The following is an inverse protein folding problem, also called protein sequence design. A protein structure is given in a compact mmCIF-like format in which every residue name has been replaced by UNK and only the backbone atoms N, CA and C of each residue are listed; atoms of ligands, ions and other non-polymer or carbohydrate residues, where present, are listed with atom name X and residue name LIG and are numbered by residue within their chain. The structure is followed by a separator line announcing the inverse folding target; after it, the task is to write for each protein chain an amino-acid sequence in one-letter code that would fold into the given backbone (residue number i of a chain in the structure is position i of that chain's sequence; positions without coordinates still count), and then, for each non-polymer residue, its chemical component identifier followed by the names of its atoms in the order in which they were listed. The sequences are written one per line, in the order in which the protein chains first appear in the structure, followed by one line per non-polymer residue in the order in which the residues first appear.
data_IF_434881066772
#
_entry.id   IF_434881066772
#
_cell.length_a   1.000
_cell.length_b   1.000
_cell.length_c   1.000
_cell.angle_alpha   90.00
_cell.angle_beta   90.00
_cell.angle_gamma   90.00
#
_symmetry.space_group_name_H-M   'P 1'
#
loop_
_entity.id
_entity.type
_entity.pdbx_description
1 polymer ?
#
# COMPACT_ATOMS: atom_id res chain seq x y z
N UNK A 1 0.61 -13.91 17.83
CA UNK A 1 1.03 -14.02 16.63
C UNK A 1 2.55 -14.44 16.69
N UNK A 2 2.82 -15.20 15.71
CA UNK A 2 4.49 -15.68 15.39
C UNK A 2 4.70 -15.70 13.93
N UNK A 3 5.78 -14.80 13.83
CA UNK A 3 6.61 -14.46 12.34
C UNK A 3 8.08 -13.85 12.33
N UNK A 4 8.41 -14.63 11.49
CA UNK A 4 9.85 -14.98 11.29
C UNK A 4 10.59 -15.09 12.71
N UNK A 5 10.25 -16.18 13.51
CA UNK A 5 10.92 -16.25 14.75
C UNK A 5 10.35 -15.78 16.01
N UNK A 6 9.61 -14.56 15.85
CA UNK A 6 9.61 -13.24 16.77
C UNK A 6 7.66 -13.39 17.33
N UNK A 7 7.66 -13.53 18.85
CA UNK A 7 6.42 -13.23 19.09
C UNK A 7 5.71 -11.77 19.22
N UNK A 8 4.51 -11.36 18.41
CA UNK A 8 3.84 -10.60 18.59
C UNK A 8 2.53 -10.59 19.37
N UNK A 9 2.37 -9.49 20.11
CA UNK A 9 1.03 -9.98 20.83
C UNK A 9 -0.08 -9.93 20.00
N UNK A 10 -1.12 -10.50 20.92
CA UNK A 10 -2.87 -10.35 20.10
C UNK A 10 -3.56 -9.59 20.83
N UNK A 11 -3.34 -7.71 20.48
CA UNK A 11 -4.07 -6.62 20.63
C UNK A 11 -5.20 -6.43 20.00
N UNK A 12 -6.38 -6.14 21.00
CA UNK A 12 -7.31 -5.40 20.58
C UNK A 12 -6.92 -4.23 19.80
N UNK A 13 -6.39 -4.13 18.85
CA UNK A 13 -6.36 -2.87 18.08
C UNK A 13 -7.47 -2.56 17.42
N UNK A 14 -7.61 -1.30 16.92
CA UNK A 14 -8.42 -0.69 16.22
C UNK A 14 -9.37 -1.21 15.11
N UNK A 15 -11.10 -1.47 15.13
CA UNK A 15 -11.50 -2.74 14.40
C UNK A 15 -11.67 -2.77 13.03
N UNK A 16 -10.13 -2.39 12.57
CA UNK A 16 -10.09 -2.99 10.96
C UNK A 16 -9.37 -3.14 10.72
N UNK A 17 -8.51 -4.32 11.59
CA UNK A 17 -7.50 -5.24 10.92
C UNK A 17 -7.82 -6.63 11.55
N UNK A 18 -7.02 -7.63 11.21
CA UNK A 18 -7.17 -8.92 11.68
C UNK A 18 -7.14 -9.14 13.10
N UNK A 19 -8.50 -10.24 13.52
CA UNK A 19 -8.64 -10.06 15.14
C UNK A 19 -8.10 -10.16 15.87
N UNK A 20 -7.73 -9.53 16.78
CA UNK A 20 -6.09 -10.16 17.64
C UNK A 20 -4.89 -9.23 16.79
N UNK A 21 -4.68 -9.11 16.14
CA UNK A 21 -3.29 -8.39 15.65
C UNK A 21 -3.14 -7.11 15.44
N UNK A 22 -2.43 -6.12 15.97
CA UNK A 22 -2.31 -4.71 15.97
C UNK A 22 -1.66 -4.53 14.23
N UNK A 23 -2.85 -3.45 13.51
CA UNK A 23 -2.62 -3.30 12.15
C UNK A 23 -3.31 -1.84 11.92
N UNK A 24 -2.78 -1.60 10.83
CA UNK A 24 -2.88 -0.48 10.19
C UNK A 24 -3.62 -1.24 9.03
N UNK A 25 -5.34 -0.74 8.35
CA UNK A 25 -5.93 -1.57 7.39
C UNK A 25 -6.46 0.17 6.26
N UNK A 26 -6.76 0.06 5.07
CA UNK A 26 -7.24 0.52 4.41
C UNK A 26 -8.36 0.55 4.87
N UNK A 27 -9.28 1.76 4.99
CA UNK A 27 -10.63 2.23 5.11
C UNK A 27 -11.52 1.05 4.71
N UNK A 28 -12.39 0.74 5.05
CA UNK A 28 -13.41 -0.05 4.54
C UNK A 28 -14.19 0.10 3.03
N UNK A 29 -13.80 1.51 2.42
CA UNK A 29 -14.26 2.16 1.78
C UNK A 29 -13.44 2.25 0.53
N UNK A 30 -12.48 1.21 0.00
CA UNK A 30 -12.01 1.24 -1.29
C UNK A 30 -12.97 0.92 -1.84
N UNK A 31 -13.78 0.04 -2.44
CA UNK A 31 -14.86 -0.26 -3.43
C UNK A 31 -15.95 0.64 -3.61
N UNK A 32 -16.30 0.95 -2.12
CA UNK A 32 -17.21 2.52 -2.11
C UNK A 32 -16.47 3.66 -2.80
N UNK A 33 -15.33 3.79 -2.54
CA UNK A 33 -14.44 4.77 -3.46
C UNK A 33 -14.83 4.63 -4.50
N UNK A 34 -14.28 3.12 -5.40
CA UNK A 34 -14.10 2.86 -6.61
C UNK A 34 -15.49 2.88 -6.97
N UNK A 35 -16.70 2.66 -6.74
CA UNK A 35 -17.73 2.17 -6.94
C UNK A 35 -18.67 3.45 -6.90
N UNK A 36 -18.69 4.31 -5.43
CA UNK A 36 -19.73 5.45 -5.38
C UNK A 36 -18.64 6.90 -6.42
N UNK A 37 -17.50 6.86 -6.33
CA UNK A 37 -16.40 8.27 -6.56
C UNK A 37 -16.31 7.78 -7.84
N UNK A 38 -15.46 7.23 -7.93
CA UNK A 38 -14.10 6.85 -9.48
C UNK A 38 -15.11 6.58 -10.43
N UNK A 39 -16.21 5.68 -10.50
CA UNK A 39 -16.98 5.15 -11.34
C UNK A 39 -18.34 6.17 -12.04
N UNK A 40 -18.68 7.05 -11.01
CA UNK A 40 -19.13 7.89 -10.80
C UNK A 40 -19.26 9.72 -11.11
N UNK A 41 -18.07 9.80 -10.64
CA UNK A 41 -17.90 11.60 -11.22
C UNK A 41 -16.82 11.47 -12.31
N UNK A 42 -17.13 11.84 -13.43
CA UNK A 42 -15.96 11.81 -14.78
C UNK A 42 -14.79 12.80 -14.30
N UNK A 43 -15.02 13.86 -13.28
CA UNK A 43 -13.98 14.86 -13.09
C UNK A 43 -13.05 13.95 -12.36
N UNK A 44 -13.02 13.52 -10.81
CA UNK A 44 -12.31 12.52 -9.97
C UNK A 44 -11.92 11.59 -11.10
N UNK A 45 -12.69 11.14 -12.13
CA UNK A 45 -11.96 9.81 -12.52
C UNK A 45 -10.86 10.45 -13.95
N UNK A 46 -11.35 11.76 -14.20
CA UNK A 46 -10.42 12.34 -15.56
C UNK A 46 -9.03 13.20 -14.58
N UNK A 47 -9.31 13.44 -13.35
CA UNK A 47 -8.22 13.89 -12.26
C UNK A 47 -7.12 12.72 -12.17
N UNK A 48 -7.85 11.87 -11.66
CA UNK A 48 -7.00 10.53 -11.70
C UNK A 48 -6.00 9.95 -13.11
N UNK A 49 -7.04 9.84 -14.27
CA UNK A 49 -6.48 9.40 -15.03
C UNK A 49 -5.12 10.47 -15.51
N UNK A 50 -5.68 11.47 -15.02
CA UNK A 50 -4.35 12.58 -15.51
C UNK A 50 -2.88 12.30 -14.85
N UNK A 51 -2.82 11.80 -13.73
CA UNK A 51 -1.96 11.93 -12.12
C UNK A 51 -1.53 11.15 -12.82
N UNK A 52 -2.17 9.63 -13.06
CA UNK A 52 -1.99 8.05 -13.57
C UNK A 52 -1.08 8.00 -14.79
N UNK A 53 -1.35 8.79 -15.83
CA UNK A 53 -0.90 9.03 -16.86
C UNK A 53 0.77 9.48 -16.87
N UNK A 54 0.67 10.59 -16.33
CA UNK A 54 1.81 11.84 -16.05
C UNK A 54 3.30 10.56 -14.97
N UNK A 55 2.27 10.37 -14.05
CA UNK A 55 3.26 9.28 -13.21
C UNK A 55 3.71 8.09 -14.22
N UNK A 56 3.31 7.41 -14.64
CA UNK A 56 3.49 6.67 -15.82
C UNK A 56 5.02 6.53 -17.08
N UNK A 57 4.63 8.08 -17.20
CA UNK A 57 6.20 7.88 -17.69
C UNK A 57 7.55 8.05 -17.22
N UNK A 58 7.09 8.25 -15.66
CA UNK A 58 8.69 8.22 -15.20
C UNK A 58 9.29 6.97 -15.81
N UNK A 59 11.07 6.95 -15.72
CA UNK A 59 11.67 5.83 -15.41
C UNK A 59 12.73 5.86 -15.03
N UNK A 60 12.51 4.53 -14.33
CA UNK A 60 13.98 4.23 -13.34
C UNK A 60 15.07 3.87 -13.86
N UNK A 61 15.99 4.01 -13.67
CA UNK A 61 17.33 4.30 -14.03
C UNK A 61 19.10 4.41 -12.71
N UNK A 62 19.51 4.03 -13.35
CA UNK A 62 20.76 3.62 -11.88
C UNK A 62 21.69 4.74 -12.21
N UNK A 63 22.14 5.68 -11.33
CA UNK A 63 23.00 6.46 -11.11
C UNK A 63 24.42 5.91 -10.39
N UNK A 64 25.25 6.43 -10.65
CA UNK A 64 26.60 6.24 -10.47
C UNK A 64 26.52 7.26 -9.41
N UNK A 65 27.24 7.57 -7.92
CA UNK A 65 27.52 8.85 -7.18
C UNK A 65 28.76 9.49 -7.76
N UNK A 66 29.61 8.67 -7.99
CA UNK A 66 31.42 9.00 -9.04
C UNK A 66 31.28 9.81 -10.22
N UNK A 67 30.78 9.68 -11.12
CA UNK A 67 30.63 10.08 -12.57
C UNK A 67 29.37 10.33 -13.39
N UNK A 68 28.54 10.42 -12.59
CA UNK A 68 27.45 10.61 -12.36
C UNK A 68 26.64 9.98 -14.14
N UNK A 69 27.11 8.50 -14.38
CA UNK A 69 26.55 7.95 -15.66
C UNK A 69 24.89 7.36 -15.15
N UNK A 70 24.30 6.88 -16.20
CA UNK A 70 23.50 6.50 -16.26
C UNK A 70 23.29 5.77 -16.73
N UNK A 71 23.02 4.17 -16.45
CA UNK A 71 22.55 2.70 -17.22
C UNK A 71 22.29 1.99 -16.99
N UNK A 72 21.89 0.81 -17.67
CA UNK A 72 20.69 -0.38 -17.19
C UNK A 72 21.40 -1.11 -16.26
N UNK A 73 21.10 -1.75 -15.20
CA UNK A 73 21.46 -3.09 -14.15
C UNK A 73 20.27 -4.08 -14.08
N UNK A 74 20.67 -5.05 -14.50
CA UNK A 74 19.68 -6.51 -14.16
C UNK A 74 18.71 -6.41 -12.78
N UNK A 75 19.23 -5.65 -11.68
CA UNK A 75 18.16 -5.77 -10.56
C UNK A 75 17.08 -4.64 -10.70
N UNK A 76 17.27 -3.65 -11.89
CA UNK A 76 15.87 -2.77 -12.42
C UNK A 76 14.98 -3.80 -13.12
N UNK A 77 15.02 -4.91 -13.51
CA UNK A 77 14.97 -5.73 -14.48
C UNK A 77 12.98 -5.92 -14.05
N UNK A 78 12.83 -6.28 -12.96
CA UNK A 78 11.39 -6.43 -11.39
C UNK A 78 10.81 -4.99 -11.91
N UNK A 79 11.42 -3.94 -12.27
CA UNK A 79 11.07 -3.15 -12.35
C UNK A 79 10.63 -2.41 -14.07
N UNK A 80 11.34 -2.72 -14.46
CA UNK A 80 10.84 -2.54 -15.98
C UNK A 80 10.08 -3.44 -16.61
N UNK A 81 9.69 -4.67 -15.94
CA UNK A 81 9.39 -6.00 -16.64
C UNK A 81 8.64 -6.39 -15.32
N UNK A 82 7.74 -5.99 -14.51
CA UNK A 82 7.13 -6.06 -13.23
C UNK A 82 6.33 -7.47 -13.58
N UNK A 83 5.95 -8.09 -14.37
CA UNK A 83 5.21 -9.49 -14.90
C UNK A 83 5.13 -9.35 -16.58
N UNK A 84 5.35 -10.26 -16.89
CA UNK A 84 5.41 -10.77 -18.38
C UNK A 84 4.59 -10.45 -19.51
N UNK A 85 3.24 -9.21 -18.33
CA UNK A 85 2.03 -8.61 -19.50
C UNK A 85 2.35 -7.11 -18.95
N UNK A 86 3.37 -6.73 -18.71
CA UNK A 86 3.48 -5.08 -17.80
C UNK A 86 4.65 -4.88 -17.77
N UNK A 87 4.48 -3.38 -17.73
CA UNK A 87 5.57 -2.84 -17.82
C UNK A 87 5.58 -1.88 -16.83
N UNK A 88 7.00 -0.60 -16.69
CA UNK A 88 6.89 -0.06 -15.45
C UNK A 88 6.04 1.28 -15.41
N UNK A 89 5.03 1.48 -16.18
CA UNK A 89 4.19 2.53 -17.04
C UNK A 89 2.81 1.70 -16.17
N UNK A 90 2.89 0.44 -16.60
CA UNK A 90 1.34 0.01 -16.10
C UNK A 90 1.40 0.01 -14.52
N UNK A 91 2.68 -0.11 -14.18
CA UNK A 91 2.79 -0.66 -12.67
C UNK A 91 2.90 0.72 -11.89
N UNK A 92 3.16 2.04 -12.59
CA UNK A 92 3.16 3.26 -12.15
C UNK A 92 1.62 4.38 -11.82
N UNK A 93 1.15 3.65 -12.94
CA UNK A 93 -0.35 4.00 -13.06
C UNK A 93 -0.61 3.67 -11.92
N UNK A 94 -1.04 2.26 -11.82
CA UNK A 94 -1.95 1.32 -10.51
C UNK A 94 -1.16 1.67 -9.51
N UNK A 95 -0.11 2.39 -9.33
CA UNK A 95 0.36 2.63 -7.82
C UNK A 95 -0.67 3.99 -7.70
N UNK A 96 -0.47 4.98 -8.54
CA UNK A 96 -0.96 6.39 -8.59
C UNK A 96 -2.58 6.34 -8.56
N UNK A 97 -3.16 5.26 -8.78
CA UNK A 97 -4.81 5.32 -9.15
C UNK A 97 -4.87 4.75 -7.67
N UNK A 98 -4.25 3.39 -6.89
CA UNK A 98 -4.82 3.02 -6.04
C UNK A 98 -4.73 4.08 -4.07
N UNK A 99 -3.18 4.98 -5.06
CA UNK A 99 -2.75 6.03 -3.79
C UNK A 99 -4.20 6.85 -4.07
N UNK A 100 -4.32 7.41 -4.95
CA UNK A 100 -5.29 8.49 -5.33
C UNK A 100 -6.99 7.85 -4.63
N UNK A 101 -7.08 6.64 -4.68
CA UNK A 101 -8.39 6.24 -3.94
C UNK A 101 -8.56 6.01 -2.42
N UNK A 102 -7.20 5.03 -1.96
CA UNK A 102 -7.48 4.62 -1.01
C UNK A 102 -6.31 5.40 -0.33
N UNK A 103 -5.22 6.13 -0.61
CA UNK A 103 -4.37 6.92 0.06
C UNK A 103 -3.21 5.71 0.60
N UNK A 104 -3.06 4.36 0.00
CA UNK A 104 -2.06 3.42 -0.33
C UNK A 104 -2.26 2.65 -1.70
N UNK A 105 -0.52 2.28 -1.93
CA UNK A 105 -0.81 1.24 -3.01
C UNK A 105 0.31 0.11 -2.72
N UNK A 106 -0.03 -1.11 -2.77
CA UNK A 106 1.38 -2.01 -2.70
C UNK A 106 0.96 -2.57 -3.99
N UNK A 107 2.70 -3.36 -3.37
CA UNK A 107 3.13 -4.50 -4.68
C UNK A 107 4.28 -5.43 -4.28
N UNK A 108 3.76 -6.38 -4.27
CA UNK A 108 4.17 -7.81 -3.47
C UNK A 108 5.31 -8.59 -4.59
N UNK A 109 6.46 -8.67 -4.15
CA UNK A 109 7.67 -9.00 -4.46
C UNK A 109 7.09 -10.68 -4.44
N UNK A 110 6.93 -11.37 -5.44
CA UNK A 110 7.18 -13.06 -5.47
C UNK A 110 7.68 -13.70 -6.90
N UNK A 111 9.14 -13.76 -6.11
CA UNK A 111 10.57 -14.38 -6.57
C UNK A 111 11.48 -12.95 -7.51
N UNK A 112 11.29 -12.82 -9.39
CA UNK A 112 11.37 -11.73 -9.42
C UNK A 112 10.60 -10.74 -10.33
N UNK A 113 9.35 -11.30 -9.97
CA UNK A 113 7.97 -10.50 -10.07
C UNK A 113 7.76 -9.74 -9.08
N UNK A 114 6.65 -8.63 -9.70
CA UNK A 114 6.26 -7.55 -8.60
C UNK A 114 4.41 -7.34 -9.10
N UNK A 115 4.05 -8.11 -7.86
CA UNK A 115 2.30 -8.66 -8.28
C UNK A 115 1.74 -7.18 -7.28
N UNK A 116 0.32 -7.01 -8.19
CA UNK A 116 -0.35 -5.76 -8.00
C UNK A 116 -1.19 -6.67 -6.60
N UNK A 117 -1.37 -5.76 -5.68
CA UNK A 117 -2.14 -6.11 -4.15
C UNK A 117 -3.41 -4.96 -4.37
N UNK A 118 -4.23 -5.36 -4.22
CA UNK A 118 -5.65 -4.17 -4.04
C UNK A 118 -5.29 -4.05 -2.35
N UNK A 119 -5.47 -2.12 -2.11
CA UNK A 119 -4.80 -1.56 -1.29
C UNK A 119 -6.09 -2.34 0.04
N UNK A 120 -7.48 -3.12 0.20
CA UNK A 120 -8.15 -3.41 0.76
C UNK A 120 -7.90 -4.62 1.26
N UNK A 121 -6.93 -5.57 0.58
CA UNK A 121 -6.65 -6.99 0.69
C UNK A 121 -5.44 -6.52 1.85
N UNK A 122 -4.84 -5.28 1.95
CA UNK A 122 -3.30 -5.87 2.69
C UNK A 122 -3.49 -4.72 3.77
N UNK A 123 -2.89 -5.63 4.95
CA UNK A 123 -2.85 -4.78 6.14
C UNK A 123 -1.67 -5.02 6.68
N UNK A 124 -1.13 -3.49 7.39
CA UNK A 124 0.10 -3.57 8.15
C UNK A 124 0.29 -3.73 9.41
N UNK A 125 1.17 -4.50 9.08
CA UNK A 125 1.30 -5.55 11.17
C UNK A 125 2.46 -4.72 11.66
N UNK A 126 2.01 -4.03 12.61
CA UNK A 126 2.98 -3.14 13.53
C UNK A 126 3.39 -4.07 14.82
N UNK A 127 4.30 -3.67 14.80
CA UNK A 127 5.29 -3.97 16.57
C UNK A 127 6.07 -3.22 16.96
N UNK A 128 5.81 -3.07 18.65
CA UNK A 128 6.87 -2.35 19.09
C UNK A 128 7.82 -3.19 20.63
N UNK A 129 8.74 -2.61 20.65
CA UNK A 129 9.81 -3.62 21.31
C UNK A 129 9.47 -2.50 23.12
N UNK A 130 9.04 -1.22 23.22
CA UNK A 130 8.37 -0.95 24.36
C UNK A 130 7.30 -1.72 25.01
N UNK A 131 6.03 -1.59 24.53
CA UNK A 131 5.23 -2.11 24.67
C UNK A 131 4.10 -3.55 24.37
N UNK A 132 3.67 -4.07 23.89
CA UNK A 132 2.84 -5.42 24.05
C UNK A 132 1.36 -5.25 24.03
N UNK A 133 0.67 -3.99 24.49
CA UNK A 133 -0.49 -3.26 24.30
C UNK A 133 -1.66 -2.87 23.45
N UNK A 134 -2.33 -2.92 23.79
CA UNK A 134 -3.40 -1.76 22.23
C UNK A 134 -2.36 -0.68 21.43
N UNK A 135 -2.05 -0.05 22.07
CA UNK A 135 -1.44 1.60 21.71
C UNK A 135 -0.21 1.16 21.06
N UNK A 136 0.43 -0.26 20.30
CA UNK A 136 1.43 -0.05 19.34
C UNK A 136 1.59 0.68 18.30
N UNK A 137 0.84 1.06 17.78
CA UNK A 137 0.79 2.38 16.70
C UNK A 137 1.07 3.55 17.46
N UNK A 138 0.76 3.73 18.62
CA UNK A 138 1.62 5.20 19.36
C UNK A 138 2.49 5.14 19.92
N UNK A 139 3.23 3.48 20.19
CA UNK A 139 4.33 3.61 20.83
C UNK A 139 4.85 4.17 19.97
N UNK A 140 6.31 5.22 20.54
CA UNK A 140 7.62 5.67 19.70
C UNK A 140 8.78 5.15 18.92
N UNK A 141 8.51 3.67 19.65
CA UNK A 141 9.51 2.57 18.91
C UNK A 141 8.73 2.08 17.46
N UNK A 142 7.44 2.24 17.28
CA UNK A 142 6.45 1.08 16.55
C UNK A 142 7.49 1.18 15.17
N UNK A 143 7.08 -0.27 14.76
CA UNK A 143 7.77 -0.24 13.07
C UNK A 143 7.00 -1.06 12.47
N UNK A 144 6.84 -1.25 11.16
CA UNK A 144 5.81 -2.72 10.33
C UNK A 144 6.83 -3.67 10.43
N UNK A 145 6.48 -4.85 11.22
CA UNK A 145 6.75 -6.16 11.33
C UNK A 145 6.99 -7.41 10.31
N UNK A 146 5.65 -6.88 9.16
CA UNK A 146 5.04 -7.31 8.38
C UNK A 146 3.81 -7.01 7.48
N UNK A 147 3.26 -7.25 6.82
CA UNK A 147 1.98 -7.29 5.76
C UNK A 147 1.50 -8.24 5.65
N UNK A 148 0.00 -8.59 6.27
CA UNK A 148 -1.19 -9.45 6.12
C UNK A 148 -1.75 -9.07 4.52
N UNK A 149 -1.71 -9.65 3.99
CA UNK A 149 -2.12 -10.27 2.86
C UNK A 149 -3.62 -11.07 2.66
N UNK A 150 -4.81 -10.30 2.86
CA UNK A 150 -5.86 -11.30 2.98
C UNK A 150 -7.10 -11.50 1.29
N UNK A 151 -6.14 -12.51 0.66
CA UNK A 151 -7.45 -12.69 -0.38
C UNK A 151 -8.93 -12.95 -0.01
N UNK A 152 -9.89 -11.91 -0.86
CA UNK A 152 -10.74 -10.92 -0.59
C UNK A 152 -11.39 -10.20 0.17
N UNK A 153 -10.01 -9.63 1.37
CA UNK A 153 -10.37 -9.13 2.16
C UNK A 153 -11.20 -9.88 3.52
N UNK A 154 -10.97 -9.00 4.51
CA UNK A 154 -11.49 -9.15 5.82
C UNK A 154 -12.85 -10.14 6.02
N UNK A 155 -12.73 -11.21 6.17
CA UNK A 155 -14.12 -12.03 6.47
C UNK A 155 -14.31 -12.69 5.37
N UNK A 156 -12.81 -12.42 4.69
CA UNK A 156 -13.01 -13.55 3.23
C UNK A 156 -13.13 -15.49 3.94
N UNK A 157 -13.25 -16.13 2.46
CA UNK A 157 -13.07 -17.37 2.87
C UNK A 157 -11.70 -17.66 3.49
N UNK A 158 -10.44 -17.01 2.96
CA UNK A 158 -9.13 -17.45 3.36
C UNK A 158 -8.35 -17.24 4.48
N UNK A 159 -7.35 -17.65 5.01
CA UNK A 159 -6.75 -17.00 5.98
C UNK A 159 -5.72 -16.11 5.37
N UNK A 160 -5.27 -15.03 6.33
CA UNK A 160 -4.05 -14.39 5.90
C UNK A 160 -2.79 -14.58 5.65
N UNK A 161 -2.05 -14.28 4.37
CA UNK A 161 -0.74 -14.88 4.03
C UNK A 161 0.29 -13.16 4.09
N UNK A 162 1.11 -13.67 5.47
CA UNK A 162 2.28 -12.50 6.13
C UNK A 162 3.31 -12.56 5.06
N UNK A 163 3.72 -11.47 4.44
CA UNK A 163 5.08 -11.25 4.33
C UNK A 163 5.79 -10.40 4.68
N UNK A 164 6.50 -10.52 5.00
CA UNK A 164 7.93 -9.42 5.13
C UNK A 164 8.75 -7.90 4.56
N UNK A 165 8.59 -6.79 5.71
CA UNK A 165 8.37 -5.60 4.53
C UNK A 165 9.58 -5.60 3.78
N UNK A 166 10.55 -6.29 3.34
CA UNK A 166 11.35 -6.28 2.49
C UNK A 166 10.80 -6.84 0.68
N UNK A 167 9.68 -7.70 1.11
CA UNK A 167 9.22 -8.30 -0.03
C UNK A 167 7.85 -7.47 -0.65
N UNK A 168 6.99 -6.53 0.21
CA UNK A 168 6.43 -5.35 -0.54
C UNK A 168 6.70 -4.04 -0.44
N UNK A 169 6.11 -3.46 -1.46
CA UNK A 169 6.77 -1.77 -1.73
C UNK A 169 5.13 -1.10 -1.47
N UNK A 170 5.53 -0.64 -0.49
CA UNK A 170 4.55 0.45 0.13
C UNK A 170 4.34 1.49 -0.54
N UNK A 171 3.69 2.43 -1.03
CA UNK A 171 3.62 3.75 -1.31
C UNK A 171 2.25 4.80 -0.67
N UNK A 172 2.72 5.00 0.00
CA UNK A 172 1.55 6.28 0.44
C UNK A 172 2.12 8.00 0.63
N UNK A 173 1.91 8.38 -0.63
CA UNK A 173 2.26 10.05 -0.94
C UNK A 173 1.75 10.61 0.16
N UNK A 174 0.22 11.09 0.11
CA UNK A 174 -0.31 11.71 1.71
C UNK A 174 0.06 10.96 3.10
N UNK A 175 0.94 11.76 3.83
CA UNK A 175 0.48 10.77 4.90
C UNK A 175 -1.19 10.87 5.73
N UNK A 176 -1.02 10.08 6.49
CA UNK A 176 -2.44 9.87 7.59
C UNK A 176 -1.80 11.00 8.88
N UNK A 177 -2.07 11.88 9.08
CA UNK A 177 -2.29 12.64 10.37
C UNK A 177 -2.55 11.78 11.97
N UNK A 178 -3.63 10.85 11.44
CA UNK A 178 -3.92 9.82 12.33
C UNK A 178 -3.20 8.72 12.88
N UNK A 179 -2.22 8.22 11.57
CA UNK A 179 -2.26 7.28 11.20
C UNK A 179 -0.31 7.24 10.98
N UNK A 180 0.70 6.28 11.33
CA UNK A 180 1.65 6.62 11.56
C UNK A 180 2.44 6.05 10.00
N UNK A 181 1.15 5.15 9.68
CA UNK A 181 2.48 4.03 8.15
C UNK A 181 1.42 3.97 7.00
N UNK A 182 -0.01 4.70 7.03
CA UNK A 182 -0.56 4.83 6.07
C UNK A 182 -0.49 6.08 5.50
N UNK A 183 -1.29 6.59 4.61
CA UNK A 183 -2.04 7.34 4.21
C UNK A 183 -3.27 7.60 3.56
N UNK A 184 -3.46 8.71 3.14
CA UNK A 184 -5.11 9.23 3.53
C UNK A 184 -5.03 9.37 1.79
N UNK A 185 -6.69 8.89 1.41
CA UNK A 185 -7.00 9.69 0.15
C UNK A 185 -7.03 11.38 -0.20
N UNK A 186 -6.63 11.20 -1.11
CA UNK A 186 -6.39 12.83 -1.48
C UNK A 186 -8.12 13.20 -2.14
N UNK A 187 -8.61 12.37 -2.67
CA UNK A 187 -9.71 12.13 -2.87
C UNK A 187 -11.07 12.47 -1.91
N UNK A 188 -10.94 11.54 -0.80
CA UNK A 188 -11.69 11.68 0.31
C UNK A 188 -11.74 12.92 0.86
N UNK A 189 -10.78 14.27 0.52
CA UNK A 189 -11.00 15.52 1.03
C UNK A 189 -11.69 16.53 0.15
N UNK A 190 -11.75 15.68 -0.87
CA UNK A 190 -12.73 16.87 -2.36
C UNK A 190 -14.04 15.98 -2.32
N UNK A 191 -14.23 14.96 -1.88
CA UNK A 191 -15.90 14.24 -1.69
C UNK A 191 -16.85 15.31 -0.80
N UNK A 192 -16.09 15.76 0.13
CA UNK A 192 -17.39 16.77 0.91
C UNK A 192 -17.51 18.20 0.82
N UNK A 193 -16.60 18.59 -0.67
CA UNK A 193 -17.00 20.08 -1.75
C UNK A 193 -18.09 19.63 -2.55
N UNK A 194 -18.36 18.10 -3.18
CA UNK A 194 -18.74 17.89 -4.29
C UNK A 194 -20.56 17.49 -4.29
N UNK A 195 -20.77 17.38 -2.80
CA UNK A 195 -22.08 17.36 -1.89
C UNK A 195 -22.76 18.38 -2.03
N UNK A 196 -22.25 19.53 -1.91
CA UNK A 196 -23.23 20.38 -1.97
C UNK A 196 -22.89 21.44 -3.16
#
# INVERSE_FOLDING_TARGET
FQFQGNRYPLGFGAPQGPPGVPSESAPDSFESMVSGVYRRSGIVAACIAARAGLVSEARFKYRTLSDRRLYGQESLKPLEQPTPNATSGDILARFEQDASLSGNAYRLRIGRQLHHVRPDHMHIVLGSNMTDEYEIADAPDATVVAYAYWPGGIGGKYDPKYYAPSDVAHYAPEPDPLMRFRGVSWVASVLTQIDT
#
